data_IF_327941257974
#
_entry.id   IF_327941257974
#
_cell.length_a   1.000
_cell.length_b   1.000
_cell.length_c   1.000
_cell.angle_alpha   90.00
_cell.angle_beta   90.00
_cell.angle_gamma   90.00
#
_symmetry.space_group_name_H-M   'P 1'
#
loop_
_entity.id
_entity.type
_entity.pdbx_description
1 polymer ?
#
# COMPACT_ATOMS: atom_id res chain seq x y z
N UNK A 1 -1.39 -54.01 13.29
CA UNK A 1 -2.96 -53.17 13.73
C UNK A 1 -2.60 -52.29 14.55
N UNK A 2 -2.24 -51.36 14.58
CA UNK A 2 -2.98 -50.10 14.69
C UNK A 2 -3.31 -49.74 15.87
N UNK A 3 -3.19 -48.76 16.77
CA UNK A 3 -2.98 -47.63 16.92
C UNK A 3 -3.33 -46.86 18.13
N UNK A 4 -2.34 -45.40 18.48
CA UNK A 4 -2.08 -44.33 19.29
C UNK A 4 -3.20 -44.20 20.26
N UNK A 5 -2.71 -43.75 21.55
CA UNK A 5 -3.17 -42.68 22.69
C UNK A 5 -1.79 -42.42 22.94
N UNK A 6 -0.93 -41.12 22.76
CA UNK A 6 -1.20 -39.70 23.00
C UNK A 6 -0.50 -39.30 24.73
N UNK A 7 0.46 -38.77 24.65
CA UNK A 7 0.71 -37.89 25.59
C UNK A 7 2.72 -37.51 25.70
N UNK A 8 2.93 -36.29 25.27
CA UNK A 8 3.86 -35.49 25.34
C UNK A 8 3.76 -33.97 25.96
N UNK A 9 3.20 -33.31 27.10
CA UNK A 9 3.40 -31.91 27.43
C UNK A 9 4.58 -31.61 28.05
N UNK A 10 5.74 -31.26 27.86
CA UNK A 10 6.50 -30.41 28.74
C UNK A 10 7.40 -29.11 27.66
N UNK A 11 7.15 -28.28 28.46
CA UNK A 11 8.51 -27.06 28.28
C UNK A 11 8.97 -26.59 27.68
N UNK A 12 8.41 -25.14 26.87
CA UNK A 12 9.19 -23.87 26.66
C UNK A 12 9.65 -23.06 27.44
N UNK A 13 11.22 -23.11 27.72
CA UNK A 13 11.81 -22.52 28.49
C UNK A 13 13.63 -22.61 27.62
N UNK A 14 13.87 -21.20 27.64
CA UNK A 14 15.34 -21.08 27.80
C UNK A 14 16.10 -20.83 26.79
N UNK A 15 17.19 -19.46 26.84
CA UNK A 15 18.51 -19.27 26.12
C UNK A 15 18.47 -19.08 24.68
N UNK A 16 18.26 -17.54 24.25
CA UNK A 16 19.62 -16.76 24.66
C UNK A 16 20.91 -17.13 24.83
N UNK A 17 22.22 -16.53 23.76
CA UNK A 17 22.86 -16.85 23.88
C UNK A 17 23.97 -15.31 22.95
N UNK A 18 24.54 -14.58 23.72
CA UNK A 18 24.81 -13.61 23.31
C UNK A 18 26.81 -14.17 22.68
N UNK A 19 27.24 -13.14 22.20
CA UNK A 19 28.57 -11.99 21.83
C UNK A 19 29.68 -13.05 22.49
N UNK A 20 31.08 -13.38 21.76
CA UNK A 20 32.25 -11.85 21.26
C UNK A 20 32.90 -12.46 20.34
N UNK A 21 33.14 -10.50 19.76
CA UNK A 21 35.20 -10.70 19.62
C UNK A 21 35.59 -10.71 18.38
N UNK A 22 36.38 -9.62 18.17
CA UNK A 22 37.22 -9.33 16.65
C UNK A 22 38.51 -10.45 16.76
N UNK A 23 39.42 -10.19 15.89
CA UNK A 23 40.81 -9.29 16.01
C UNK A 23 41.38 -9.06 14.08
N UNK A 24 41.01 -7.83 14.08
CA UNK A 24 42.68 -7.16 13.45
C UNK A 24 43.37 -8.40 12.28
N UNK A 25 43.75 -7.36 11.92
CA UNK A 25 45.13 -7.01 10.47
C UNK A 25 45.44 -8.93 9.53
N UNK A 26 45.46 -7.93 8.04
CA UNK A 26 46.54 -7.94 7.43
C UNK A 26 46.33 -7.28 6.23
N UNK A 27 47.01 -6.18 6.20
CA UNK A 27 47.16 -5.74 4.67
C UNK A 27 48.23 -6.34 3.88
N UNK A 28 48.49 -6.87 2.89
CA UNK A 28 49.73 -5.65 2.34
C UNK A 28 49.32 -5.45 1.09
N UNK A 29 49.67 -4.43 0.72
CA UNK A 29 49.95 -3.16 0.09
C UNK A 29 50.44 -3.81 -1.72
N UNK A 30 49.22 -3.77 -2.44
CA UNK A 30 49.74 -3.48 -4.33
C UNK A 30 48.33 -2.35 -4.84
N UNK A 31 49.08 -1.59 -5.27
CA UNK A 31 48.16 -0.35 -6.23
C UNK A 31 47.52 -0.95 -7.20
N UNK A 32 46.75 -0.79 -7.57
CA UNK A 32 45.30 -0.89 -9.04
C UNK A 32 44.24 0.07 -8.70
N UNK A 33 44.00 1.06 -8.95
CA UNK A 33 43.18 1.87 -9.06
C UNK A 33 42.15 1.11 -9.96
N UNK A 34 41.22 0.08 -9.18
CA UNK A 34 40.03 -0.01 -9.67
C UNK A 34 38.94 1.32 -10.16
N UNK A 35 39.09 1.75 -11.12
CA UNK A 35 38.10 3.40 -11.25
C UNK A 35 36.89 2.49 -10.90
N UNK A 36 36.19 2.92 -9.83
CA UNK A 36 34.85 2.42 -9.67
C UNK A 36 33.95 2.74 -10.76
N UNK A 37 33.68 2.40 -11.54
CA UNK A 37 32.81 2.66 -12.76
C UNK A 37 30.90 2.22 -11.83
N UNK A 38 30.51 3.31 -11.09
CA UNK A 38 29.57 3.22 -10.78
C UNK A 38 28.73 2.56 -11.67
N UNK A 39 28.00 1.62 -11.32
CA UNK A 39 27.41 0.92 -12.44
C UNK A 39 25.43 1.74 -11.70
N UNK A 40 25.37 2.57 -13.01
CA UNK A 40 24.27 3.53 -12.84
C UNK A 40 23.13 2.99 -12.45
N UNK A 41 22.37 2.60 -11.98
CA UNK A 41 21.37 1.67 -11.51
C UNK A 41 20.08 2.15 -12.70
N UNK A 42 19.57 1.59 -13.09
CA UNK A 42 18.92 2.07 -14.22
C UNK A 42 17.55 2.69 -13.26
N UNK A 43 16.86 4.49 -14.14
CA UNK A 43 15.79 4.63 -13.22
C UNK A 43 14.33 4.11 -13.41
N UNK A 44 14.12 4.14 -12.07
CA UNK A 44 13.11 3.00 -12.38
C UNK A 44 11.47 3.96 -12.58
N UNK A 45 11.16 4.32 -14.19
CA UNK A 45 10.00 5.19 -14.82
C UNK A 45 8.28 4.73 -14.71
N UNK A 46 7.70 4.99 -13.93
CA UNK A 46 6.30 5.15 -13.83
C UNK A 46 5.54 5.10 -15.08
N UNK A 47 5.68 6.56 -15.56
CA UNK A 47 4.68 6.72 -16.49
C UNK A 47 4.79 6.17 -17.82
N UNK A 48 3.20 5.98 -18.38
CA UNK A 48 3.34 5.40 -19.60
C UNK A 48 3.64 6.07 -20.54
N UNK A 49 4.32 7.18 -20.35
CA UNK A 49 4.74 8.10 -21.98
C UNK A 49 6.10 7.47 -22.00
N UNK A 50 7.17 6.62 -20.76
CA UNK A 50 8.16 5.46 -21.20
C UNK A 50 8.31 4.79 -21.98
N UNK A 51 6.79 4.35 -22.68
CA UNK A 51 6.77 3.34 -23.55
C UNK A 51 7.13 3.68 -24.87
N UNK A 52 6.86 5.22 -25.15
CA UNK A 52 6.76 5.88 -26.42
C UNK A 52 8.28 6.37 -27.01
N UNK A 53 9.04 5.68 -26.18
CA UNK A 53 10.91 6.10 -26.45
C UNK A 53 11.46 5.07 -27.28
N UNK A 54 11.88 5.24 -28.24
CA UNK A 54 13.38 4.27 -28.83
C UNK A 54 14.07 2.65 -28.04
N UNK A 55 14.30 3.75 -26.56
CA UNK A 55 15.38 3.02 -25.99
C UNK A 55 14.29 2.36 -25.06
N UNK A 56 14.79 0.67 -24.02
CA UNK A 56 13.57 0.58 -23.26
C UNK A 56 13.44 1.40 -22.08
N UNK A 57 11.71 1.41 -21.34
CA UNK A 57 11.42 2.33 -20.83
C UNK A 57 12.36 3.18 -19.42
N UNK A 58 12.92 2.35 -19.12
CA UNK A 58 14.24 3.20 -17.73
C UNK A 58 15.20 3.54 -18.24
N UNK A 59 15.83 2.89 -19.59
CA UNK A 59 16.89 3.78 -20.23
C UNK A 59 17.03 5.00 -20.31
N UNK A 60 17.93 6.07 -19.90
CA UNK A 60 17.99 7.56 -19.86
C UNK A 60 19.23 7.60 -21.36
N UNK A 61 18.45 8.44 -22.80
CA UNK A 61 18.95 9.20 -23.25
C UNK A 61 19.40 10.30 -22.96
N UNK A 62 21.43 10.40 -23.53
CA UNK A 62 21.54 11.98 -22.87
C UNK A 62 21.72 12.55 -24.68
N UNK A 63 21.64 13.94 -24.46
CA UNK A 63 22.32 14.68 -25.71
C UNK A 63 23.37 14.94 -25.62
N UNK A 64 24.42 15.66 -26.84
CA UNK A 64 25.19 16.01 -26.65
C UNK A 64 25.79 16.60 -26.20
N UNK A 65 24.91 17.85 -25.23
CA UNK A 65 25.33 18.27 -23.79
C UNK A 65 25.35 17.21 -23.01
N UNK A 66 24.85 16.17 -22.35
CA UNK A 66 25.03 15.45 -21.37
C UNK A 66 23.98 15.55 -20.58
N UNK A 67 22.43 16.05 -21.03
CA UNK A 67 21.88 16.29 -20.30
C UNK A 67 20.34 15.19 -20.78
N UNK A 68 19.71 14.95 -19.81
CA UNK A 68 18.84 13.88 -19.85
C UNK A 68 17.51 14.24 -20.50
N UNK A 69 17.29 13.39 -21.97
CA UNK A 69 16.36 13.42 -22.94
C UNK A 69 15.27 12.80 -22.82
N UNK A 70 14.09 13.01 -23.48
CA UNK A 70 13.04 11.80 -24.23
C UNK A 70 12.99 12.31 -25.46
N UNK A 71 12.87 11.17 -26.14
CA UNK A 71 12.79 10.94 -28.22
C UNK A 71 11.93 10.39 -27.92
N UNK A 72 10.90 10.76 -29.05
CA UNK A 72 9.91 10.20 -29.57
C UNK A 72 9.98 8.76 -30.61
N UNK A 73 9.58 8.15 -30.22
CA UNK A 73 9.70 6.42 -31.11
C UNK A 73 8.92 6.71 -32.23
N UNK A 74 7.79 7.69 -32.78
CA UNK A 74 7.15 7.95 -33.59
C UNK A 74 7.80 8.90 -34.55
N UNK A 75 8.43 9.39 -34.27
CA UNK A 75 9.26 11.08 -34.94
C UNK A 75 10.15 11.45 -34.57
N UNK A 76 11.16 12.19 -35.10
CA UNK A 76 12.29 12.85 -34.14
C UNK A 76 12.29 13.93 -33.66
N UNK A 77 11.25 13.99 -33.01
CA UNK A 77 11.05 15.19 -31.69
C UNK A 77 11.56 14.55 -29.95
N UNK A 78 12.76 15.49 -29.76
CA UNK A 78 12.84 15.42 -28.29
C UNK A 78 12.37 16.24 -27.83
N UNK A 79 12.32 16.09 -26.23
CA UNK A 79 12.21 16.81 -25.11
C UNK A 79 12.66 16.45 -24.11
N UNK A 80 13.41 17.82 -23.47
CA UNK A 80 14.14 17.77 -21.90
C UNK A 80 13.51 17.09 -20.64
N UNK A 81 14.13 16.17 -20.43
CA UNK A 81 13.51 15.22 -18.90
C UNK A 81 12.82 15.89 -17.72
N UNK A 82 13.64 17.14 -17.36
CA UNK A 82 13.28 18.23 -15.87
C UNK A 82 12.09 19.01 -16.47
N UNK A 83 11.35 18.66 -17.57
CA UNK A 83 9.74 19.70 -17.58
C UNK A 83 8.78 18.85 -17.03
N UNK A 84 8.90 17.73 -16.76
CA UNK A 84 7.66 17.22 -16.31
C UNK A 84 6.87 16.09 -17.66
N UNK A 85 5.96 15.05 -17.95
CA UNK A 85 5.82 14.10 -18.66
C UNK A 85 4.30 14.69 -19.58
N UNK A 86 3.69 16.49 -19.03
CA UNK A 86 2.44 16.76 -20.01
C UNK A 86 2.69 16.93 -21.17
N UNK A 87 3.88 17.74 -21.51
CA UNK A 87 4.60 18.04 -22.87
C UNK A 87 4.46 17.36 -23.48
N UNK A 88 5.30 16.00 -23.34
CA UNK A 88 5.21 14.89 -23.98
C UNK A 88 4.02 14.12 -24.34
N UNK A 89 2.72 13.92 -23.64
CA UNK A 89 1.95 12.88 -23.61
C UNK A 89 0.81 13.96 -23.93
N UNK A 90 1.23 15.11 -24.81
CA UNK A 90 0.29 15.85 -25.26
C UNK A 90 1.08 16.16 -27.06
N UNK A 91 1.91 15.83 -26.70
CA UNK A 91 2.61 15.56 -28.26
C UNK A 91 2.18 14.17 -28.92
N UNK A 92 2.31 13.19 -28.15
CA UNK A 92 2.23 11.66 -28.16
C UNK A 92 0.50 11.55 -28.43
N UNK A 93 0.00 12.43 -27.86
CA UNK A 93 -2.27 13.01 -28.47
C UNK A 93 -2.17 13.38 -29.89
N UNK A 94 -1.87 14.15 -29.54
CA UNK A 94 -1.60 15.49 -31.46
C UNK A 94 -0.93 14.94 -32.34
N UNK A 95 0.11 14.25 -32.32
CA UNK A 95 1.03 14.50 -33.27
C UNK A 95 0.93 12.69 -33.91
N UNK A 96 0.74 11.75 -33.00
CA UNK A 96 0.26 10.47 -33.21
C UNK A 96 -1.20 9.56 -32.61
N UNK A 97 -2.30 10.76 -32.47
CA UNK A 97 -3.11 9.97 -31.77
C UNK A 97 -2.92 8.94 -30.39
N UNK A 98 -1.92 8.80 -30.03
CA UNK A 98 -1.44 7.99 -28.76
C UNK A 98 -2.35 8.45 -27.21
N UNK A 99 -3.32 7.88 -26.79
CA UNK A 99 -4.00 8.56 -25.57
C UNK A 99 -3.42 7.63 -24.44
N UNK A 100 -2.70 8.36 -23.61
CA UNK A 100 -1.71 7.92 -22.59
C UNK A 100 -2.58 7.82 -21.40
N UNK A 101 -3.57 8.18 -21.05
CA UNK A 101 -4.42 8.84 -20.00
C UNK A 101 -5.13 7.36 -20.23
N UNK A 102 -5.62 6.41 -20.86
CA UNK A 102 -6.45 5.93 -21.09
C UNK A 102 -6.88 4.09 -19.74
N UNK A 103 -6.06 4.22 -19.39
CA UNK A 103 -5.93 2.77 -18.58
C UNK A 103 -6.51 3.07 -17.03
N UNK A 104 -7.00 4.27 -16.87
CA UNK A 104 -7.58 4.90 -15.12
C UNK A 104 -8.91 5.19 -15.68
N UNK A 105 -9.74 5.53 -17.18
CA UNK A 105 -10.25 5.70 -17.89
C UNK A 105 -11.21 4.51 -18.15
N UNK A 106 -10.82 3.30 -18.51
CA UNK A 106 -11.15 1.85 -19.41
C UNK A 106 -11.55 1.01 -17.72
N UNK A 107 -10.59 0.72 -16.46
CA UNK A 107 -10.89 -0.17 -15.60
C UNK A 107 -12.14 0.92 -14.82
N UNK A 108 -12.29 2.58 -14.23
CA UNK A 108 -13.44 2.73 -14.44
C UNK A 108 -14.63 2.59 -14.83
N UNK A 109 -14.66 1.89 -16.13
CA UNK A 109 -15.68 1.74 -16.59
C UNK A 109 -16.18 0.48 -16.73
N UNK A 110 -14.86 -0.59 -16.56
CA UNK A 110 -14.97 -2.09 -16.27
C UNK A 110 -16.11 -1.77 -14.88
N UNK A 111 -15.45 -1.09 -13.78
CA UNK A 111 -15.90 -1.44 -12.42
C UNK A 111 -17.28 -0.22 -12.37
N UNK A 112 -17.76 0.34 -13.29
CA UNK A 112 -18.97 1.27 -13.50
C UNK A 112 -20.42 0.05 -13.85
N UNK A 113 -20.03 -0.89 -14.44
CA UNK A 113 -20.66 -1.96 -14.86
C UNK A 113 -21.26 -2.96 -13.86
N UNK A 114 -20.19 -3.28 -12.34
CA UNK A 114 -20.60 -3.82 -11.37
C UNK A 114 -21.33 -2.80 -10.08
N UNK A 115 -22.76 -2.42 -10.17
CA UNK A 115 -23.32 -1.60 -8.84
C UNK A 115 -22.75 -2.03 -7.59
N UNK A 116 -22.14 -1.35 -7.22
CA UNK A 116 -21.20 -1.37 -5.71
C UNK A 116 -22.04 -1.45 -5.07
N UNK A 117 -21.91 -2.28 -3.96
CA UNK A 117 -22.88 -2.61 -2.70
C UNK A 117 -23.86 -1.84 -1.70
N UNK A 118 -23.18 -0.72 -1.90
CA UNK A 118 -23.99 0.33 -1.12
C UNK A 118 -24.76 1.41 -2.05
N UNK A 119 -24.17 1.47 -3.01
CA UNK A 119 -25.57 1.44 -4.01
C UNK A 119 -26.38 0.73 -4.54
N UNK A 120 -26.11 -0.58 -4.15
CA UNK A 120 -27.73 -1.80 -4.27
C UNK A 120 -28.35 -1.48 -2.74
N UNK A 121 -27.79 -1.26 -2.01
CA UNK A 121 -28.62 -1.13 -0.47
C UNK A 121 -29.16 0.50 -0.44
N UNK A 122 -29.00 1.59 -1.32
CA UNK A 122 -29.49 2.73 -0.89
C UNK A 122 -30.70 2.34 -1.74
N UNK A 123 -31.18 1.60 -3.09
CA UNK A 123 -31.93 1.42 -3.99
C UNK A 123 -33.04 0.19 -3.32
N UNK A 124 -32.71 -0.50 -2.32
CA UNK A 124 -33.23 -1.25 -1.93
C UNK A 124 -34.64 -0.66 -0.93
N UNK A 125 -35.65 -1.52 -0.86
CA UNK A 125 -37.03 -0.74 -0.48
C UNK A 125 -36.86 -0.79 1.22
N UNK A 126 -37.06 0.74 1.95
CA UNK A 126 -37.13 0.63 3.01
C UNK A 126 -37.89 0.08 3.66
N UNK A 127 -37.55 -1.13 4.62
CA UNK A 127 -38.44 -1.80 5.60
C UNK A 127 -38.81 -1.54 6.60
N UNK A 128 -40.03 -2.39 7.12
CA UNK A 128 -40.33 -1.42 7.94
C UNK A 128 -40.01 -1.37 9.63
N UNK A 129 -40.26 -0.56 10.16
CA UNK A 129 -39.46 -0.06 11.16
C UNK A 129 -38.65 -1.42 12.15
N UNK A 130 -37.21 -1.33 11.81
CA UNK A 130 -36.09 -2.06 12.08
C UNK A 130 -35.67 -1.52 13.89
N UNK A 131 -36.24 -2.29 14.66
CA UNK A 131 -36.02 -2.40 16.53
C UNK A 131 -34.76 -2.08 16.46
N UNK A 132 -33.77 -3.54 15.79
CA UNK A 132 -32.05 -2.38 15.74
C UNK A 132 -31.67 -2.79 14.96
N UNK A 133 -31.26 -1.68 14.36
CA UNK A 133 -30.33 -1.42 13.14
C UNK A 133 -28.68 -2.82 12.83
N UNK A 134 -28.05 -2.68 13.57
CA UNK A 134 -26.81 -3.51 14.31
C UNK A 134 -27.48 -5.29 14.17
N UNK A 135 -28.85 -5.63 14.76
CA UNK A 135 -28.87 -6.85 14.94
C UNK A 135 -29.25 -7.20 13.01
N UNK A 136 -29.97 -6.39 12.10
CA UNK A 136 -30.45 -6.10 11.00
C UNK A 136 -28.95 -6.57 10.28
N UNK A 137 -27.97 -5.88 10.70
CA UNK A 137 -26.41 -5.71 9.78
C UNK A 137 -26.01 -7.72 10.24
N UNK A 138 -26.27 -8.19 11.57
CA UNK A 138 -25.66 -9.28 11.75
C UNK A 138 -26.73 -10.75 10.99
N UNK A 139 -27.37 -10.50 10.62
CA UNK A 139 -28.56 -11.26 9.69
C UNK A 139 -27.34 -12.10 8.65
N UNK A 140 -27.95 -13.31 8.76
CA UNK A 140 -26.97 -13.86 7.65
C UNK A 140 -27.62 -13.63 6.23
N UNK A 141 -28.73 -13.30 5.96
CA UNK A 141 -29.04 -12.93 4.66
C UNK A 141 -28.48 -11.83 4.32
N UNK A 142 -28.11 -10.47 5.13
CA UNK A 142 -27.30 -9.47 5.01
C UNK A 142 -26.66 -9.62 4.81
N UNK A 143 -25.22 -10.01 5.25
CA UNK A 143 -24.17 -10.33 5.41
C UNK A 143 -23.87 -10.73 4.27
N UNK A 144 -24.96 -11.82 3.50
CA UNK A 144 -24.44 -12.93 2.40
C UNK A 144 -24.94 -11.81 1.05
N UNK A 145 -25.82 -10.91 1.08
CA UNK A 145 -26.22 -9.86 0.39
C UNK A 145 -25.16 -8.76 -0.05
N UNK A 146 -24.51 -8.10 1.46
CA UNK A 146 -23.93 -7.35 1.30
C UNK A 146 -22.31 -7.71 2.47
N UNK A 147 -21.65 -8.21 1.88
CA UNK A 147 -20.46 -8.93 2.58
C UNK A 147 -19.22 -7.68 3.21
N UNK A 148 -19.22 -6.84 2.46
CA UNK A 148 -18.07 -5.57 2.57
C UNK A 148 -19.09 -4.55 3.53
N UNK A 149 -20.26 -4.18 2.88
CA UNK A 149 -20.89 -3.00 3.67
C UNK A 149 -21.66 -3.46 4.80
N UNK A 150 -21.46 -4.90 5.30
CA UNK A 150 -21.98 -5.48 6.45
C UNK A 150 -21.00 -5.48 7.48
N UNK A 151 -19.84 -5.49 7.13
CA UNK A 151 -18.31 -5.16 8.00
C UNK A 151 -18.39 -3.80 8.57
N UNK A 152 -18.84 -3.06 7.56
CA UNK A 152 -18.25 -1.38 7.52
C UNK A 152 -19.29 -0.74 8.47
N UNK A 153 -20.81 -1.24 8.50
CA UNK A 153 -22.03 -1.26 9.15
C UNK A 153 -22.07 -1.59 10.45
N UNK A 154 -21.38 -2.50 11.02
CA UNK A 154 -21.34 -2.75 11.87
C UNK A 154 -19.74 -2.49 12.80
N UNK A 155 -18.82 -2.42 12.18
CA UNK A 155 -17.68 -0.98 12.73
C UNK A 155 -18.52 0.16 13.37
N UNK A 156 -18.88 0.85 12.19
CA UNK A 156 -19.70 1.80 12.88
C UNK A 156 -20.57 2.13 14.09
N UNK A 157 -21.36 1.09 13.68
CA UNK A 157 -22.84 0.67 14.72
C UNK A 157 -22.09 0.55 15.98
N UNK A 158 -20.98 -0.34 16.28
CA UNK A 158 -20.32 -0.99 17.31
C UNK A 158 -19.58 0.20 17.97
N UNK A 159 -19.60 1.56 17.70
CA UNK A 159 -18.78 2.33 18.28
C UNK A 159 -19.87 3.05 19.24
N UNK A 160 -19.17 2.79 20.72
CA UNK A 160 -20.14 3.62 21.80
C UNK A 160 -20.77 4.85 21.61
N UNK A 161 -21.33 5.57 21.72
CA UNK A 161 -21.95 6.98 21.64
C UNK A 161 -21.22 7.73 23.00
N UNK A 162 -20.26 7.69 23.35
CA UNK A 162 -19.51 8.29 24.59
C UNK A 162 -17.54 7.93 24.44
N UNK A 163 -17.27 8.50 24.79
CA UNK A 163 -15.77 8.66 24.45
C UNK A 163 -15.55 8.06 26.28
N UNK A 164 -16.01 8.19 27.29
CA UNK A 164 -16.08 8.27 28.65
C UNK A 164 -15.97 7.14 29.41
N UNK A 165 -16.01 5.77 28.85
CA UNK A 165 -15.26 4.27 29.79
C UNK A 165 -14.01 4.42 30.20
N UNK A 166 -13.47 4.88 29.12
CA UNK A 166 -11.56 5.12 29.82
C UNK A 166 -11.63 5.78 30.78
N UNK A 167 -12.02 6.78 30.83
CA UNK A 167 -11.73 8.08 31.52
C UNK A 167 -12.49 7.60 33.16
N UNK A 168 -13.68 6.83 33.17
CA UNK A 168 -14.08 6.23 34.27
C UNK A 168 -13.41 5.56 35.13
N UNK A 169 -12.57 4.36 34.14
CA UNK A 169 -11.72 3.71 34.63
C UNK A 169 -10.27 4.04 35.53
N UNK A 170 -9.69 5.39 34.94
CA UNK A 170 -8.80 6.36 34.84
C UNK A 170 -9.38 7.26 36.38
N UNK A 171 -10.51 7.42 36.24
CA UNK A 171 -10.15 8.11 37.66
C UNK A 171 -10.48 7.41 38.99
N UNK A 172 -10.81 6.34 38.67
CA UNK A 172 -10.80 4.97 39.79
C UNK A 172 -9.46 4.64 40.31
N UNK A 173 -9.04 4.96 39.24
CA UNK A 173 -7.51 4.65 39.47
C UNK A 173 -6.51 5.51 40.15
N UNK A 174 -6.81 6.58 39.83
CA UNK A 174 -6.60 7.88 40.29
C UNK A 174 -6.51 8.38 41.80
N UNK A 175 -7.71 7.64 42.85
CA UNK A 175 -8.08 7.58 43.91
C UNK A 175 -6.85 6.94 44.52
N UNK A 176 -6.47 6.02 44.36
CA UNK A 176 -5.27 4.94 44.73
C UNK A 176 -3.84 5.78 45.06
N UNK A 177 -3.34 6.08 43.96
CA UNK A 177 -2.11 6.73 44.11
C UNK A 177 -2.03 8.18 44.92
N UNK A 178 -3.25 8.62 45.46
CA UNK A 178 -3.00 9.46 46.52
C UNK A 178 -3.08 9.26 48.13
N UNK A 179 -3.83 8.44 48.43
CA UNK A 179 -3.76 7.91 49.53
C UNK A 179 -2.88 6.89 49.85
N UNK A 180 -1.80 6.50 49.40
CA UNK A 180 -0.82 5.57 49.43
C UNK A 180 0.46 6.21 49.80
N UNK A 181 0.36 7.66 50.59
CA UNK A 181 1.41 8.58 51.06
C UNK A 181 1.16 9.11 52.28
N UNK A 182 0.50 9.16 53.21
CA UNK A 182 0.58 9.56 54.35
C UNK A 182 0.43 8.69 55.21
N UNK A 183 1.87 8.11 55.53
CA UNK A 183 1.82 7.24 57.27
C UNK A 183 3.44 6.85 57.33
#
# INVERSE_FOLDING_TARGET
MTSQASDILSQLDGELLEIPDSPIDQLPSSLSQAMSTATATKPKRYSKVWLHTPVGRNDVILNKEGKSIWRCKYCATEYREPGGTTVIANHLKERHNVNISSEWAEKKKASSLEQDEYTKYLLAPVLPEVTDPKLWWLEPTQRKSYPALSIMALDVLSIPAMSAEPERLFSRQKLQLRTAGID
#
